data_IF_877567516872
#
_entry.id   IF_877567516872
#
_cell.length_a   1.000
_cell.length_b   1.000
_cell.length_c   1.000
_cell.angle_alpha   90.00
_cell.angle_beta   90.00
_cell.angle_gamma   90.00
#
_symmetry.space_group_name_H-M   'P 1'
#
loop_
_entity.id
_entity.type
_entity.pdbx_description
1 polymer ?
#
# COMPACT_ATOMS: atom_id res chain seq x y z
N UNK A 1 4.50 -17.87 -27.42
CA UNK A 1 3.43 -17.12 -26.57
C UNK A 1 4.10 -15.84 -26.49
N UNK A 2 3.70 -14.41 -26.74
CA UNK A 2 3.69 -13.02 -26.22
C UNK A 2 3.39 -13.29 -25.19
N UNK A 3 4.24 -12.62 -24.03
CA UNK A 3 3.66 -12.52 -22.49
C UNK A 3 2.47 -11.74 -22.34
N UNK A 4 1.15 -11.93 -21.40
CA UNK A 4 0.13 -11.24 -21.89
C UNK A 4 0.95 -10.01 -20.98
N UNK A 5 0.85 -8.56 -20.89
CA UNK A 5 1.20 -7.48 -20.03
C UNK A 5 0.54 -8.23 -18.80
N UNK A 6 1.38 -7.65 -17.83
CA UNK A 6 0.24 -7.68 -16.53
C UNK A 6 -0.59 -6.83 -16.35
N UNK A 7 -1.59 -6.74 -15.64
CA UNK A 7 -2.70 -6.13 -15.46
C UNK A 7 -2.57 -5.00 -14.26
N UNK A 8 -3.14 -3.65 -14.50
CA UNK A 8 -2.38 -2.29 -14.12
C UNK A 8 -3.63 -2.64 -12.74
N UNK A 9 -4.71 -2.46 -12.66
CA UNK A 9 -5.62 -2.24 -11.94
C UNK A 9 -6.00 -1.55 -11.14
N UNK A 10 -4.45 -0.71 -10.47
CA UNK A 10 -4.69 0.38 -9.74
C UNK A 10 -4.59 1.98 -11.23
N UNK A 11 -5.46 2.36 -11.34
CA UNK A 11 -5.21 3.76 -12.77
C UNK A 11 -6.22 5.09 -11.89
N UNK A 12 -6.23 5.12 -11.00
CA UNK A 12 -6.72 6.29 -10.58
C UNK A 12 -6.27 6.96 -9.38
N UNK A 13 -6.14 7.97 -9.30
CA UNK A 13 -5.81 9.07 -8.03
C UNK A 13 -7.06 8.67 -7.08
N UNK A 14 -6.71 8.46 -5.48
CA UNK A 14 -7.47 8.36 -4.76
C UNK A 14 -6.79 9.24 -3.44
N UNK A 15 -7.70 9.74 -3.00
CA UNK A 15 -7.34 10.39 -2.16
C UNK A 15 -7.57 9.87 -0.30
N UNK A 16 -6.76 10.25 0.53
CA UNK A 16 -6.56 9.61 1.74
C UNK A 16 -7.77 9.34 2.68
N UNK A 17 -8.02 10.60 2.68
CA UNK A 17 -9.48 11.28 3.03
C UNK A 17 -10.71 10.27 2.56
N UNK A 18 -10.63 9.66 1.49
CA UNK A 18 -11.56 8.68 0.90
C UNK A 18 -11.58 7.37 1.14
N UNK A 19 -10.10 7.35 1.57
CA UNK A 19 -10.12 5.72 2.14
C UNK A 19 -10.73 5.91 4.01
N UNK A 20 -9.87 6.89 4.46
CA UNK A 20 -10.45 7.07 5.79
C UNK A 20 -11.95 7.02 5.61
N UNK A 21 -12.68 7.19 4.95
CA UNK A 21 -14.35 7.25 4.94
C UNK A 21 -14.51 6.10 4.68
N UNK A 22 -14.15 5.54 3.75
CA UNK A 22 -14.66 3.98 3.34
C UNK A 22 -14.35 3.25 4.40
N UNK A 23 -13.51 3.48 5.60
CA UNK A 23 -12.60 1.95 6.41
C UNK A 23 -13.68 2.88 7.54
N UNK A 24 -14.17 4.17 7.67
CA UNK A 24 -15.02 3.95 9.00
C UNK A 24 -16.13 4.20 8.40
N UNK A 25 -17.05 3.69 7.05
CA UNK A 25 -17.92 2.85 6.75
C UNK A 25 -17.54 1.02 6.95
N UNK A 26 -16.68 0.67 6.97
CA UNK A 26 -16.19 -0.60 6.85
C UNK A 26 -16.35 -0.93 8.46
N UNK A 27 -16.04 -0.07 9.42
CA UNK A 27 -16.16 0.23 10.56
C UNK A 27 -16.71 0.31 11.55
N UNK A 28 -18.23 0.24 10.69
CA UNK A 28 -19.42 0.78 11.92
C UNK A 28 -19.33 1.91 11.82
N UNK A 29 -19.20 3.07 11.84
CA UNK A 29 -18.35 3.82 12.45
C UNK A 29 -18.97 5.71 11.72
N UNK A 30 -19.55 5.42 10.22
CA UNK A 30 -19.95 6.47 9.33
C UNK A 30 -21.11 5.03 8.39
N UNK A 31 -21.96 6.03 7.86
CA UNK A 31 -22.64 5.52 6.69
C UNK A 31 -21.76 5.72 5.42
N UNK A 32 -22.93 4.80 4.38
CA UNK A 32 -22.41 4.81 3.01
C UNK A 32 -22.91 6.14 2.15
N UNK A 33 -24.04 6.97 2.79
CA UNK A 33 -24.49 8.07 2.30
C UNK A 33 -23.56 9.56 2.54
N UNK A 34 -22.27 9.30 4.08
CA UNK A 34 -21.60 10.34 3.98
C UNK A 34 -20.79 10.09 3.01
N UNK A 35 -20.01 9.03 3.09
CA UNK A 35 -18.74 8.68 1.63
C UNK A 35 -19.25 9.04 0.58
N UNK A 36 -20.92 8.79 -0.16
CA UNK A 36 -21.40 9.37 -1.32
C UNK A 36 -20.90 11.09 -1.42
N UNK A 37 -21.55 11.57 -0.07
CA UNK A 37 -21.65 13.02 -0.17
C UNK A 37 -19.85 13.37 -0.33
N UNK A 38 -19.10 13.00 0.58
CA UNK A 38 -18.01 13.45 0.41
C UNK A 38 -17.07 13.25 -1.32
N UNK A 39 -17.62 12.30 -1.86
CA UNK A 39 -17.37 12.02 -3.38
C UNK A 39 -18.16 12.97 -4.03
N UNK A 40 -19.44 13.39 -4.10
CA UNK A 40 -20.00 14.65 -4.50
C UNK A 40 -19.29 15.50 -4.55
N UNK A 41 -19.35 16.31 -2.95
CA UNK A 41 -18.14 17.46 -3.09
C UNK A 41 -16.90 17.39 -3.72
N UNK A 42 -16.25 15.86 -4.04
CA UNK A 42 -14.84 16.07 -4.39
C UNK A 42 -15.25 16.27 -6.24
N UNK A 43 -16.25 16.83 -6.91
CA UNK A 43 -16.47 17.79 -8.39
C UNK A 43 -16.46 16.48 -9.19
N UNK A 44 -16.23 14.95 -8.83
CA UNK A 44 -15.97 13.82 -9.74
C UNK A 44 -17.49 13.47 -10.72
N UNK A 45 -17.16 13.62 -11.89
CA UNK A 45 -18.23 13.18 -12.86
C UNK A 45 -18.25 11.80 -12.43
N UNK A 46 -19.77 11.46 -13.06
CA UNK A 46 -20.51 10.40 -12.69
C UNK A 46 -19.42 9.05 -12.78
N UNK A 47 -19.28 8.77 -13.98
CA UNK A 47 -17.87 7.92 -14.61
C UNK A 47 -16.27 7.93 -13.30
N UNK A 48 -16.00 8.91 -12.94
CA UNK A 48 -14.91 9.27 -12.05
C UNK A 48 -15.38 8.47 -11.01
N UNK A 49 -16.58 9.12 -10.50
CA UNK A 49 -17.03 8.62 -9.09
C UNK A 49 -17.31 7.24 -8.74
N UNK A 50 -17.90 6.32 -9.89
CA UNK A 50 -17.95 4.82 -10.05
C UNK A 50 -16.68 4.50 -10.10
N UNK A 51 -15.46 4.62 -10.73
CA UNK A 51 -14.29 4.33 -10.95
C UNK A 51 -13.53 4.01 -9.74
N UNK A 52 -13.64 5.32 -9.05
CA UNK A 52 -13.03 5.80 -7.69
C UNK A 52 -13.89 4.61 -6.68
N UNK A 53 -14.78 4.49 -6.22
CA UNK A 53 -15.76 3.88 -5.40
C UNK A 53 -15.52 2.17 -6.04
N UNK A 54 -15.42 2.15 -7.27
CA UNK A 54 -14.29 0.28 -6.97
C UNK A 54 -13.31 0.34 -6.66
N UNK A 55 -12.20 1.36 -6.54
CA UNK A 55 -11.03 1.15 -5.54
C UNK A 55 -11.19 1.36 -4.17
N UNK A 56 -12.34 2.53 -3.52
CA UNK A 56 -12.40 2.31 -2.43
C UNK A 56 -13.33 0.82 -1.36
N UNK A 57 -13.89 0.37 -2.38
CA UNK A 57 -14.38 -1.17 -2.21
C UNK A 57 -13.51 -1.99 -2.10
N UNK A 58 -12.50 -2.38 -3.46
CA UNK A 58 -11.58 -3.51 -2.87
C UNK A 58 -10.67 -2.75 -1.93
N UNK A 59 -10.25 -1.69 -1.62
CA UNK A 59 -9.57 -1.00 -0.40
C UNK A 59 -9.68 -1.72 0.88
N UNK A 60 -10.90 -1.24 0.97
CA UNK A 60 -11.66 -1.35 2.54
C UNK A 60 -13.38 -1.73 2.36
N UNK A 61 -13.91 -1.16 1.58
CA UNK A 61 -15.61 -1.59 1.67
C UNK A 61 -15.98 -3.43 1.44
N UNK A 62 -15.31 -3.82 0.33
CA UNK A 62 -15.74 -5.10 -0.27
C UNK A 62 -14.54 -5.54 -1.28
N UNK A 63 -13.69 -6.16 -0.22
CA UNK A 63 -12.38 -6.30 -0.39
C UNK A 63 -12.69 -7.71 -1.13
N UNK A 64 -11.67 -8.39 -2.04
CA UNK A 64 -11.52 -9.59 -2.46
C UNK A 64 -11.44 -11.03 -1.27
N UNK A 65 -12.38 -12.25 -1.42
CA UNK A 65 -12.30 -12.89 -0.40
C UNK A 65 -11.42 -13.26 -0.07
N UNK A 66 -10.19 -13.55 -0.67
CA UNK A 66 -9.20 -13.67 -0.21
C UNK A 66 -7.94 -13.30 0.88
N UNK A 67 -8.79 -11.85 0.50
CA UNK A 67 -8.40 -10.71 1.47
C UNK A 67 -9.12 -9.97 2.58
N UNK A 68 -10.82 -10.35 2.42
CA UNK A 68 -11.42 -10.13 3.55
C UNK A 68 -11.19 -9.91 4.76
N UNK A 69 -10.62 -11.16 5.24
CA UNK A 69 -10.07 -11.00 6.88
C UNK A 69 -8.75 -10.24 7.07
N UNK A 70 -8.00 -10.08 6.05
CA UNK A 70 -6.82 -9.12 6.18
C UNK A 70 -7.43 -7.77 6.76
N UNK A 71 -7.82 -7.33 5.35
CA UNK A 71 -8.82 -6.03 5.99
C UNK A 71 -9.36 -6.00 6.65
N UNK A 72 -10.03 -6.76 7.39
CA UNK A 72 -10.90 -6.77 8.83
C UNK A 72 -10.45 -6.71 9.85
N UNK A 73 -8.93 -7.56 10.09
CA UNK A 73 -7.29 -7.50 11.14
C UNK A 73 -7.37 -5.91 10.65
N UNK A 74 -7.26 -5.30 10.17
CA UNK A 74 -6.97 -3.73 9.58
C UNK A 74 -7.95 -2.66 10.22
N UNK A 75 -9.04 -3.19 10.24
CA UNK A 75 -9.71 -2.24 10.17
C UNK A 75 -10.35 -2.14 12.16
N UNK A 76 -10.08 -3.62 12.57
CA UNK A 76 -9.77 -4.05 13.95
C UNK A 76 -8.59 -3.01 14.73
N UNK A 77 -7.21 -3.17 14.21
CA UNK A 77 -6.38 -2.13 14.40
C UNK A 77 -6.45 -0.59 14.22
N UNK A 78 -7.88 0.10 13.11
CA UNK A 78 -7.68 1.48 13.45
C UNK A 78 -8.24 1.86 14.24
N UNK A 79 -9.51 0.96 14.55
CA UNK A 79 -10.46 1.37 15.32
C UNK A 79 -10.04 1.68 16.73
N UNK A 80 -8.92 0.88 17.13
CA UNK A 80 -8.23 1.20 18.84
C UNK A 80 -7.64 2.69 18.76
N UNK A 81 -7.89 3.33 18.01
CA UNK A 81 -6.92 4.61 18.01
C UNK A 81 -6.65 5.75 16.59
N UNK A 82 -7.68 6.63 16.35
CA UNK A 82 -7.90 7.41 14.96
C UNK A 82 -6.41 8.46 15.24
N UNK A 83 -5.10 7.91 14.60
CA UNK A 83 -4.14 8.60 14.09
C UNK A 83 -4.15 8.08 12.69
N UNK A 84 -3.31 9.74 12.33
CA UNK A 84 -2.59 10.00 10.81
C UNK A 84 -2.03 8.99 10.12
N UNK A 85 -1.18 8.46 11.05
CA UNK A 85 -0.02 7.40 10.94
C UNK A 85 -0.62 5.72 10.56
N UNK A 86 -1.74 5.60 11.31
CA UNK A 86 -2.22 4.57 11.09
C UNK A 86 -3.33 4.53 9.99
N UNK A 87 -3.83 5.38 10.14
CA UNK A 87 -4.46 5.94 8.30
C UNK A 87 -3.52 5.43 7.18
N UNK A 88 -1.93 6.38 7.21
CA UNK A 88 -1.43 6.29 5.63
C UNK A 88 -1.15 4.87 5.68
N UNK A 89 -0.57 4.40 6.90
CA UNK A 89 -0.59 2.62 7.36
C UNK A 89 -1.46 1.65 6.45
N UNK A 90 -2.51 2.15 7.17
CA UNK A 90 -3.67 0.91 6.48
C UNK A 90 -3.77 1.70 4.84
N UNK A 91 -3.86 2.73 4.54
CA UNK A 91 -4.44 2.94 3.43
C UNK A 91 -3.18 1.93 2.01
N UNK A 92 -2.01 2.49 2.46
CA UNK A 92 -0.89 1.71 2.09
C UNK A 92 -0.79 0.13 2.34
N UNK A 93 -1.02 -0.58 3.14
CA UNK A 93 -1.02 -1.90 3.34
C UNK A 93 -1.94 -2.50 2.29
N UNK A 94 -3.06 -1.81 2.55
CA UNK A 94 -4.44 -2.43 2.01
C UNK A 94 -4.10 -2.22 0.12
N UNK A 95 -3.63 -1.11 -0.28
CA UNK A 95 -3.07 -0.47 -1.52
C UNK A 95 -2.13 -2.16 -1.93
N UNK A 96 -0.73 -2.37 -1.93
CA UNK A 96 0.28 -3.21 -1.90
C UNK A 96 -0.83 -4.37 -1.91
N UNK A 97 -1.58 -5.13 -1.04
CA UNK A 97 -2.08 -6.13 -1.02
C UNK A 97 -2.89 -6.34 -2.22
N UNK A 98 -3.71 -5.67 -2.66
CA UNK A 98 -4.62 -5.26 -3.31
C UNK A 98 -4.16 -5.03 -4.83
N UNK A 99 -3.61 -4.26 -4.96
CA UNK A 99 -3.23 -3.88 -6.09
C UNK A 99 -1.73 -4.14 -6.50
N UNK A 100 -0.57 -5.29 -7.13
CA UNK A 100 0.40 -5.28 -7.54
C UNK A 100 1.07 -4.28 -8.28
N UNK A 101 0.43 -3.70 -9.11
CA UNK A 101 0.57 -2.32 -9.50
C UNK A 101 1.03 -1.01 -8.95
N UNK A 102 0.41 -1.03 -7.80
CA UNK A 102 0.49 0.26 -6.47
C UNK A 102 2.23 -0.03 -6.22
N UNK A 103 1.82 -1.52 -5.87
CA UNK A 103 3.09 -2.26 -5.30
C UNK A 103 4.36 -2.16 -5.84
N UNK A 104 4.37 -2.09 -7.19
CA UNK A 104 5.09 -2.18 -8.22
C UNK A 104 5.48 -0.33 -7.92
N UNK A 105 5.00 0.63 -8.08
CA UNK A 105 5.55 1.87 -8.78
C UNK A 105 5.92 2.23 -7.07
N UNK A 106 5.20 1.46 -5.96
CA UNK A 106 6.00 2.21 -4.52
C UNK A 106 7.23 1.48 -4.30
N UNK A 107 7.40 0.31 -4.90
CA UNK A 107 8.74 -0.24 -4.77
C UNK A 107 9.66 0.45 -5.66
N UNK A 108 9.27 1.10 -6.77
CA UNK A 108 10.31 1.45 -7.61
C UNK A 108 10.92 3.03 -6.96
N UNK A 109 9.62 3.33 -6.41
CA UNK A 109 9.68 4.99 -5.27
C UNK A 109 10.70 4.83 -4.45
N UNK A 110 10.55 3.56 -3.45
CA UNK A 110 11.48 4.03 -2.44
C UNK A 110 12.51 3.28 -2.97
N UNK A 111 12.82 2.07 -3.85
CA UNK A 111 14.12 2.11 -4.24
C UNK A 111 14.93 3.56 -4.82
N UNK A 112 14.74 4.06 -6.01
CA UNK A 112 15.24 4.86 -6.83
C UNK A 112 15.16 6.20 -5.63
N UNK A 113 14.73 6.39 -4.43
CA UNK A 113 15.11 7.65 -3.27
C UNK A 113 15.57 7.18 -2.34
N UNK A 114 15.77 6.13 -2.28
CA UNK A 114 16.66 5.13 -0.81
C UNK A 114 17.90 5.83 -0.56
N UNK A 115 18.89 6.08 -1.72
CA UNK A 115 20.13 7.21 -1.86
C UNK A 115 20.31 8.52 -1.37
N UNK A 116 19.78 9.43 -1.95
CA UNK A 116 19.55 10.87 -2.36
C UNK A 116 18.44 11.29 -1.79
N UNK A 117 17.34 10.50 -1.32
CA UNK A 117 16.05 10.99 -0.69
C UNK A 117 15.24 11.48 -2.20
N UNK A 118 15.74 11.45 -3.29
CA UNK A 118 14.91 11.89 -4.47
C UNK A 118 15.22 11.08 -5.64
N UNK A 119 13.80 11.21 -6.83
CA UNK A 119 14.24 10.74 -8.08
C UNK A 119 13.20 11.51 -9.05
N UNK A 120 14.17 11.00 -10.30
CA UNK A 120 13.25 11.78 -12.04
C UNK A 120 11.80 10.90 -11.73
N UNK A 121 10.73 11.71 -11.90
CA UNK A 121 9.34 11.03 -12.31
C UNK A 121 9.82 10.24 -13.38
N UNK A 122 10.55 10.40 -14.93
CA UNK A 122 10.78 9.69 -15.87
C UNK A 122 11.36 8.49 -15.63
N UNK A 123 12.64 8.10 -14.65
CA UNK A 123 12.59 7.17 -14.31
C UNK A 123 11.51 6.10 -13.68
N UNK A 124 10.92 6.28 -12.86
CA UNK A 124 9.91 5.25 -12.43
C UNK A 124 8.59 5.24 -13.53
N UNK A 125 8.75 6.17 -14.56
CA UNK A 125 7.81 5.51 -15.58
C UNK A 125 8.83 4.61 -16.87
N UNK A 126 10.20 4.94 -16.65
CA UNK A 126 11.10 3.80 -17.75
C UNK A 126 11.14 2.74 -17.04
N UNK A 127 11.21 2.44 -15.72
CA UNK A 127 11.10 1.10 -14.85
C UNK A 127 9.87 0.39 -14.79
N UNK A 128 8.75 0.96 -14.83
CA UNK A 128 7.58 0.48 -14.96
C UNK A 128 6.54 -0.06 -16.39
N UNK A 129 7.54 0.59 -17.32
CA UNK A 129 7.27 0.42 -19.27
C UNK A 129 8.17 -0.87 -19.33
N UNK A 130 9.31 -1.01 -18.31
CA UNK A 130 10.23 -2.01 -18.91
C UNK A 130 9.07 -3.64 -18.61
N UNK A 131 8.39 -3.67 -17.78
CA UNK A 131 7.39 -5.00 -16.89
C UNK A 131 6.02 -4.75 -17.68
N UNK A 132 5.43 -3.56 -17.68
CA UNK A 132 4.10 -3.62 -18.10
C UNK A 132 3.89 -2.57 -19.53
N UNK A 133 4.75 -2.75 -20.71
CA UNK A 133 4.64 -1.58 -21.38
C UNK A 133 4.55 -0.43 -21.47
N UNK A 134 5.09 -0.30 -22.93
CA UNK A 134 5.50 1.84 -23.30
C UNK A 134 3.76 2.02 -23.29
N UNK A 135 3.12 2.30 -22.74
CA UNK A 135 1.55 2.26 -22.97
C UNK A 135 1.06 3.80 -22.49
N UNK A 136 0.03 4.51 -23.15
CA UNK A 136 -0.51 5.65 -22.60
C UNK A 136 -1.24 5.48 -21.41
N UNK A 137 -1.94 4.28 -21.53
CA UNK A 137 -2.31 3.52 -19.97
C UNK A 137 -1.75 3.31 -18.96
N UNK A 138 -0.38 2.92 -19.33
CA UNK A 138 0.46 2.54 -18.07
C UNK A 138 1.59 3.73 -17.84
N UNK A 139 1.26 5.13 -18.33
CA UNK A 139 1.85 5.97 -18.19
C UNK A 139 0.95 6.97 -17.27
N UNK A 140 -0.29 7.13 -17.70
CA UNK A 140 -1.50 7.72 -16.51
C UNK A 140 -1.79 7.15 -15.18
N UNK A 141 -1.63 5.54 -15.53
CA UNK A 141 -1.54 4.62 -13.89
C UNK A 141 -0.86 5.27 -12.80
N UNK A 142 0.85 5.29 -14.01
CA UNK A 142 1.63 5.41 -13.00
C UNK A 142 1.87 6.96 -12.28
N UNK A 143 1.15 8.08 -13.08
CA UNK A 143 1.09 9.36 -12.76
C UNK A 143 -0.14 9.19 -11.48
N UNK A 144 -1.34 8.61 -11.73
CA UNK A 144 -2.38 8.15 -10.49
C UNK A 144 -1.65 7.69 -9.31
N UNK A 145 -0.98 6.55 -9.14
CA UNK A 145 -0.50 6.27 -8.32
C UNK A 145 0.65 7.30 -7.69
N UNK A 146 1.49 7.78 -8.41
CA UNK A 146 2.41 8.82 -8.27
C UNK A 146 1.72 9.80 -7.25
N UNK A 147 0.12 10.43 -7.61
CA UNK A 147 -0.27 11.40 -7.42
C UNK A 147 -1.01 11.15 -5.81
N UNK A 148 -1.37 9.75 -5.84
CA UNK A 148 -1.96 9.55 -4.76
C UNK A 148 -0.76 8.98 -3.35
N UNK A 149 0.61 8.38 -3.76
CA UNK A 149 1.41 8.68 -2.79
C UNK A 149 1.57 9.90 -2.11
N UNK A 150 1.90 10.70 -3.24
CA UNK A 150 2.07 12.40 -2.95
C UNK A 150 0.74 12.87 -1.51
N UNK A 151 -0.53 12.32 -2.07
CA UNK A 151 -1.65 13.22 -1.60
C UNK A 151 -1.80 12.43 -0.07
N UNK A 152 -0.88 10.92 -0.28
CA UNK A 152 -1.28 10.19 1.25
C UNK A 152 0.19 10.70 2.11
N UNK A 153 1.18 11.52 1.89
CA UNK A 153 2.14 12.26 2.31
C UNK A 153 3.55 11.40 2.04
N UNK A 154 3.76 10.78 1.46
CA UNK A 154 4.82 9.70 1.57
C UNK A 154 5.98 10.30 0.75
N UNK A 155 5.67 11.52 -0.40
CA UNK A 155 6.32 12.14 -1.16
C UNK A 155 6.35 13.25 -1.65
N UNK A 156 6.52 14.07 -1.97
CA UNK A 156 6.59 15.46 -2.53
C UNK A 156 6.65 15.78 -3.78
N UNK A 157 5.96 16.23 -4.76
CA UNK A 157 5.77 16.62 -5.92
C UNK A 157 7.18 17.78 -6.23
N UNK A 158 7.59 17.69 -7.01
CA UNK A 158 8.47 19.19 -7.39
C UNK A 158 8.96 19.04 -8.71
N UNK A 159 9.42 20.89 -9.10
CA UNK A 159 9.62 21.18 -9.98
C UNK A 159 9.09 20.38 -12.00
N UNK A 160 7.24 21.25 -11.33
CA UNK A 160 6.31 20.59 -12.10
C UNK A 160 5.87 19.62 -12.22
N UNK A 161 6.52 18.52 -11.32
CA UNK A 161 6.13 16.89 -10.90
C UNK A 161 7.16 16.17 -11.74
N UNK A 162 8.20 16.56 -12.24
CA UNK A 162 9.63 16.24 -12.70
C UNK A 162 9.76 15.14 -12.23
N UNK A 163 10.23 15.69 -10.84
CA UNK A 163 10.93 14.94 -9.57
C UNK A 163 9.96 14.93 -8.02
N UNK A 164 10.78 14.14 -7.72
CA UNK A 164 9.60 13.71 -6.15
C UNK A 164 10.77 13.51 -5.31
N UNK A 165 10.65 13.95 -3.89
CA UNK A 165 11.12 14.15 -2.85
C UNK A 165 10.60 13.23 -2.05
N UNK A 166 11.58 11.96 -1.21
CA UNK A 166 11.21 11.63 -0.07
C UNK A 166 11.00 11.95 1.22
N UNK A 167 9.50 11.80 1.88
CA UNK A 167 8.96 12.69 2.78
C UNK A 167 9.79 11.13 3.99
N UNK A 168 9.88 12.12 5.37
CA UNK A 168 10.53 11.43 6.24
C UNK A 168 9.75 10.58 6.66
N UNK A 169 9.79 8.96 6.83
CA UNK A 169 9.33 7.88 7.31
C UNK A 169 8.46 8.15 8.65
N UNK A 170 7.12 7.37 8.82
CA UNK A 170 6.73 7.54 9.72
C UNK A 170 7.03 5.75 10.76
N UNK A 171 7.26 6.54 11.92
CA UNK A 171 8.01 5.39 12.83
C UNK A 171 6.70 4.89 12.97
N UNK A 172 6.40 3.32 13.12
CA UNK A 172 5.17 2.69 13.61
C UNK A 172 5.07 2.06 14.96
N UNK A 173 4.61 2.67 15.82
CA UNK A 173 4.57 2.14 18.13
C UNK A 173 3.91 1.35 17.67
N UNK A 174 2.72 0.74 17.28
CA UNK A 174 2.14 0.37 17.71
C UNK A 174 2.59 -1.20 16.48
N UNK A 175 2.86 -2.72 17.44
CA UNK A 175 3.39 -4.14 17.14
C UNK A 175 2.29 -4.53 16.33
N UNK A 176 0.95 -4.70 16.26
CA UNK A 176 -0.27 -5.42 15.36
C UNK A 176 -0.43 -4.17 14.15
N UNK A 177 0.08 -2.89 13.84
CA UNK A 177 0.06 -2.04 12.74
C UNK A 177 1.61 -2.32 12.02
N UNK A 178 2.78 -3.14 12.86
CA UNK A 178 3.71 -3.09 12.13
C UNK A 178 3.55 -4.53 11.44
N UNK A 179 3.04 -5.35 12.17
CA UNK A 179 2.82 -6.72 11.79
C UNK A 179 1.97 -6.92 10.70
N UNK A 180 0.78 -6.07 10.22
CA UNK A 180 -0.25 -5.93 9.45
C UNK A 180 0.59 -5.88 8.18
N UNK A 181 0.94 -4.57 8.63
CA UNK A 181 2.05 -3.64 7.58
C UNK A 181 2.80 -4.92 6.60
N UNK A 182 3.72 -5.87 7.70
CA UNK A 182 4.46 -6.91 7.00
C UNK A 182 4.04 -8.17 6.42
N UNK A 183 2.68 -8.31 7.10
CA UNK A 183 1.92 -9.15 6.19
C UNK A 183 1.21 -8.52 4.69
N UNK A 184 1.10 -7.17 4.60
CA UNK A 184 0.76 -6.51 3.02
C UNK A 184 2.19 -6.88 2.43
N UNK A 185 3.19 -6.59 2.49
CA UNK A 185 4.56 -6.80 1.75
C UNK A 185 4.50 -8.31 1.41
N UNK A 186 4.29 -9.07 2.59
CA UNK A 186 4.49 -10.66 1.97
C UNK A 186 3.45 -10.89 0.93
N UNK A 187 2.29 -10.57 1.16
CA UNK A 187 0.75 -10.51 -0.16
C UNK A 187 1.66 -9.98 -1.15
N UNK A 188 2.20 -8.75 -1.09
CA UNK A 188 2.38 -8.02 -2.36
C UNK A 188 3.54 -9.32 -3.05
N UNK A 189 4.45 -9.63 -2.33
CA UNK A 189 5.75 -10.47 -3.14
C UNK A 189 5.62 -11.58 -3.02
N UNK A 190 4.73 -12.39 -2.22
CA UNK A 190 3.94 -13.90 -2.88
C UNK A 190 5.02 -14.57 -2.51
N UNK A 191 6.05 -14.21 -1.59
CA UNK A 191 7.07 -15.31 -0.99
C UNK A 191 7.81 -15.20 0.55
N UNK A 192 8.19 -15.54 1.45
CA UNK A 192 8.81 -15.32 2.50
C UNK A 192 9.74 -14.03 2.23
N UNK A 193 10.08 -13.33 3.23
CA UNK A 193 11.08 -12.38 3.59
C UNK A 193 11.90 -12.43 4.81
N UNK A 194 13.06 -11.98 4.61
CA UNK A 194 14.17 -12.34 5.42
C UNK A 194 13.65 -10.69 6.28
N UNK A 195 13.82 -11.60 7.88
CA UNK A 195 13.53 -10.71 8.98
C UNK A 195 14.92 -9.70 8.31
N UNK A 196 15.92 -9.60 8.82
CA UNK A 196 17.13 -8.51 8.32
C UNK A 196 16.77 -7.97 7.40
N UNK A 197 16.01 -8.17 6.40
CA UNK A 197 15.95 -7.26 5.07
C UNK A 197 14.04 -6.11 5.71
N UNK A 198 13.80 -6.27 6.19
CA UNK A 198 12.55 -5.95 7.00
C UNK A 198 12.38 -5.02 6.66
N UNK A 199 13.21 -4.03 7.83
CA UNK A 199 13.43 -2.39 7.98
C UNK A 199 13.76 -1.84 6.36
N UNK A 200 14.65 -2.40 5.36
CA UNK A 200 14.68 -2.21 4.01
C UNK A 200 14.20 -2.03 3.34
N UNK A 201 12.33 -2.84 3.14
CA UNK A 201 11.66 -3.18 2.26
C UNK A 201 11.19 -1.75 1.36
N UNK A 202 11.83 -1.89 0.10
CA UNK A 202 11.23 -0.48 -0.74
C UNK A 202 9.80 -0.28 -1.03
N UNK A 203 8.85 -1.40 -0.48
CA UNK A 203 7.56 -1.21 -1.24
C UNK A 203 6.93 -0.58 0.63
N UNK A 204 7.53 -0.66 1.58
CA UNK A 204 7.02 -0.33 2.31
C UNK A 204 7.61 1.23 2.77
N UNK A 205 8.82 1.83 2.12
CA UNK A 205 9.60 2.58 2.43
C UNK A 205 8.60 4.20 3.14
N UNK A 206 7.79 4.24 3.20
CA UNK A 206 7.10 5.49 3.86
C UNK A 206 6.77 5.23 5.26
N UNK A 207 7.51 4.16 5.80
CA UNK A 207 7.20 3.57 7.57
C UNK A 207 8.25 2.84 8.03
N UNK A 208 8.71 3.54 9.11
CA UNK A 208 9.79 2.97 9.96
C UNK A 208 9.56 2.05 10.98
N UNK A 209 10.12 0.93 10.79
CA UNK A 209 9.47 -0.42 11.17
C UNK A 209 10.59 0.13 12.91
N UNK A 210 10.02 0.97 13.58
CA UNK A 210 11.27 0.91 15.04
C UNK A 210 11.11 0.16 16.17
N UNK A 211 11.05 -1.73 15.82
CA UNK A 211 11.05 -2.80 16.54
C UNK A 211 11.86 -3.28 16.92
N UNK A 212 11.46 -5.03 17.89
CA UNK A 212 12.00 -5.58 17.71
C UNK A 212 11.40 -6.83 16.77
N UNK A 213 11.41 -6.88 15.49
CA UNK A 213 10.65 -7.42 14.64
C UNK A 213 10.36 -8.56 14.84
N UNK A 214 11.56 -9.61 15.29
CA UNK A 214 11.44 -10.83 15.78
C UNK A 214 10.22 -11.33 16.24
N UNK A 215 10.34 -10.39 17.34
CA UNK A 215 9.20 -10.44 18.82
C UNK A 215 7.82 -10.75 17.71
N UNK A 216 7.69 -8.52 17.31
CA UNK A 216 6.31 -8.43 16.71
C UNK A 216 6.01 -9.47 15.73
N UNK A 217 6.91 -10.20 14.83
CA UNK A 217 6.54 -11.27 14.09
C UNK A 217 6.32 -12.62 14.72
N UNK A 218 6.77 -12.96 15.88
CA UNK A 218 6.49 -14.10 16.17
C UNK A 218 5.26 -14.25 17.31
N UNK A 219 4.94 -13.12 17.67
CA UNK A 219 3.23 -12.90 17.86
C UNK A 219 2.36 -12.27 16.85
N UNK A 220 2.57 -12.31 15.66
CA UNK A 220 1.42 -12.33 15.17
C UNK A 220 0.52 -13.55 14.75
N UNK A 221 -1.02 -13.40 14.39
CA UNK A 221 -1.56 -14.37 14.50
C UNK A 221 -1.42 -14.51 12.78
N UNK A 222 -1.42 -14.14 11.92
CA UNK A 222 -0.98 -14.65 10.28
C UNK A 222 0.51 -14.80 10.13
N UNK A 223 1.38 -14.26 10.61
CA UNK A 223 3.01 -14.49 10.38
C UNK A 223 3.51 -15.38 11.32
N UNK A 224 4.33 -16.37 10.70
CA UNK A 224 5.46 -16.89 11.40
C UNK A 224 6.80 -16.79 11.04
N UNK A 225 7.76 -17.01 11.99
CA UNK A 225 9.27 -16.71 11.74
C UNK A 225 9.79 -18.41 11.61
N UNK A 226 10.67 -18.70 10.30
CA UNK A 226 11.05 -19.80 10.14
C UNK A 226 12.87 -19.53 10.45
N UNK A 227 12.79 -20.17 10.68
CA UNK A 227 14.96 -20.60 10.64
C UNK A 227 14.96 -21.12 9.11
N UNK A 228 16.07 -21.07 8.49
CA UNK A 228 16.66 -21.84 7.83
C UNK A 228 18.25 -21.43 7.53
N UNK A 229 19.03 -22.37 8.42
CA UNK A 229 20.27 -21.97 9.33
C UNK A 229 20.52 -21.06 10.43
N UNK A 230 21.76 -20.97 10.75
CA UNK A 230 22.01 -20.41 11.76
C UNK A 230 21.69 -19.03 11.97
N UNK A 231 21.54 -18.39 10.81
CA UNK A 231 21.69 -16.55 10.93
C UNK A 231 20.62 -16.18 9.78
N UNK A 232 20.11 -17.19 9.31
CA UNK A 232 18.65 -16.91 8.28
C UNK A 232 17.31 -17.21 8.71
N UNK A 233 16.81 -15.94 9.21
CA UNK A 233 14.84 -16.08 9.77
C UNK A 233 14.25 -15.32 8.24
N UNK A 234 13.36 -16.08 8.17
CA UNK A 234 12.30 -16.02 7.60
C UNK A 234 11.18 -15.50 7.77
N UNK A 235 10.57 -14.36 7.55
CA UNK A 235 8.91 -13.81 7.94
C UNK A 235 8.36 -14.60 6.62
N UNK A 236 7.07 -15.30 6.93
CA UNK A 236 6.29 -16.12 6.05
C UNK A 236 4.79 -15.98 6.73
N UNK A 237 3.90 -16.08 5.64
CA UNK A 237 2.56 -15.96 5.91
C UNK A 237 2.00 -17.20 6.67
N UNK A 238 1.18 -17.46 7.69
CA UNK A 238 1.00 -19.19 7.90
C UNK A 238 -0.04 -19.33 7.27
N UNK A 239 0.15 -20.94 6.86
CA UNK A 239 -0.63 -21.72 5.49
C UNK A 239 -2.12 -21.32 5.81
N UNK A 240 -2.76 -21.11 6.76
CA UNK A 240 -4.31 -20.49 7.29
C UNK A 240 -4.50 -18.86 6.71
N UNK A 241 -3.53 -18.14 6.23
CA UNK A 241 -3.31 -16.88 5.69
C UNK A 241 -2.46 -16.84 4.58
N UNK A 242 -2.26 -18.04 3.74
CA UNK A 242 -1.48 -17.68 2.47
C UNK A 242 -2.31 -18.25 1.54
N UNK A 243 -3.53 -18.27 1.24
CA UNK A 243 -4.32 -19.00 0.18
C UNK A 243 -3.99 -18.13 -0.86
#
# INVERSE_FOLDING_TARGET
MIPTAPQIGFDRFIQLDWVAAALKVRAGMASLDELNELLDAAGLGKEAKAKTRTKLNALALEPRADLADFIDRGVQIFKGAEDAGKLAAFAWGAAIATYPYFGKVAEFTGRLTSIQGDCAVSEIHRRISEEYGDREVTKRATQAVIQTQANWGTIERVEKDKRLIRLQARSLTNDKMVAWLVEAALRYQRKAISLATLQSLAVIYPFALDKSLGYVMSNSLALEVRSEGPSNQLVALRAAYGG
#
